data_IF_122522551822
#
_entry.id   IF_122522551822
#
_cell.length_a   1.000
_cell.length_b   1.000
_cell.length_c   1.000
_cell.angle_alpha   90.00
_cell.angle_beta   90.00
_cell.angle_gamma   90.00
#
_symmetry.space_group_name_H-M   'P 1'
#
loop_
_entity.id
_entity.type
_entity.pdbx_description
1 polymer ?
#
# COMPACT_ATOMS: atom_id res chain seq x y z
N UNK A 1 13.86 -0.90 4.43
CA UNK A 1 12.81 0.40 5.55
C UNK A 1 11.65 0.26 4.43
N UNK A 2 11.31 0.86 3.72
CA UNK A 2 10.14 0.69 3.02
C UNK A 2 9.39 -0.78 2.63
N UNK A 3 10.56 -1.54 2.58
CA UNK A 3 10.01 -2.92 2.13
C UNK A 3 9.30 -3.56 3.51
N UNK A 4 10.48 -3.55 4.69
CA UNK A 4 10.42 -3.96 5.53
C UNK A 4 9.03 -3.81 6.69
N UNK A 5 8.45 -2.15 6.12
CA UNK A 5 6.79 -1.69 6.75
C UNK A 5 6.25 -2.36 6.08
N UNK A 6 5.88 -2.67 4.83
CA UNK A 6 5.18 -3.64 4.18
C UNK A 6 5.01 -4.99 4.02
N UNK A 7 5.97 -5.81 4.48
CA UNK A 7 6.11 -6.53 4.84
C UNK A 7 5.96 -7.26 6.69
N UNK A 8 6.30 -6.07 7.38
CA UNK A 8 5.03 -6.08 8.38
C UNK A 8 3.66 -6.29 8.79
N UNK A 9 3.42 -4.72 7.55
CA UNK A 9 1.44 -5.22 7.71
C UNK A 9 1.30 -6.57 6.84
N UNK A 10 2.06 -6.64 5.85
CA UNK A 10 1.23 -7.65 5.04
C UNK A 10 1.53 -9.57 6.32
N UNK A 11 2.10 -9.61 7.09
CA UNK A 11 2.63 -10.66 8.44
C UNK A 11 1.75 -10.20 8.97
N UNK A 12 0.96 -8.88 9.55
CA UNK A 12 0.00 -9.11 10.82
C UNK A 12 -1.23 -9.15 9.61
N UNK A 13 -1.39 -9.31 8.72
CA UNK A 13 -2.61 -9.59 8.07
C UNK A 13 -2.84 -11.09 7.28
N UNK A 14 -2.00 -11.41 7.00
CA UNK A 14 -1.70 -13.08 6.17
C UNK A 14 -0.87 -13.52 6.77
N UNK A 15 -0.60 -13.81 8.00
CA UNK A 15 -0.20 -14.56 8.98
C UNK A 15 -1.30 -15.75 8.07
N UNK A 16 -0.43 -17.14 8.76
CA UNK A 16 -1.70 -17.95 8.52
C UNK A 16 -2.40 -19.17 9.64
N UNK A 17 -1.76 -18.26 10.74
CA UNK A 17 -2.92 -18.77 12.12
C UNK A 17 -3.66 -17.42 12.26
N UNK A 18 -5.63 -17.50 12.38
CA UNK A 18 -6.27 -16.58 11.93
C UNK A 18 -6.68 -15.44 13.37
N UNK A 19 -5.68 -16.58 14.71
CA UNK A 19 -5.79 -15.89 16.08
C UNK A 19 -4.65 -14.91 15.84
N UNK A 20 -3.87 -14.75 15.33
CA UNK A 20 -2.51 -13.91 14.92
C UNK A 20 -3.17 -12.84 14.06
N UNK A 21 -3.98 -12.43 13.17
CA UNK A 21 -4.35 -11.87 12.57
C UNK A 21 -5.19 -10.45 13.46
N UNK A 22 -4.74 -8.98 13.55
CA UNK A 22 -5.39 -8.27 14.20
C UNK A 22 -6.51 -7.49 13.30
N UNK A 23 -6.84 -7.84 11.95
CA UNK A 23 -7.82 -7.57 10.67
C UNK A 23 -7.41 -6.48 10.69
N UNK A 24 -8.57 -5.55 9.50
CA UNK A 24 -7.95 -4.72 8.73
C UNK A 24 -7.67 -4.54 7.65
N UNK A 25 -7.19 -4.28 6.54
CA UNK A 25 -6.67 -4.10 5.19
C UNK A 25 -4.95 -3.90 5.12
N UNK A 26 -4.67 -4.11 4.01
CA UNK A 26 -3.73 -3.26 3.54
C UNK A 26 -3.41 -1.91 3.34
N UNK A 27 -2.24 -1.30 3.58
CA UNK A 27 -2.10 -0.05 3.26
C UNK A 27 -2.15 0.23 2.31
N UNK A 28 -2.62 1.39 1.63
CA UNK A 28 -3.04 1.70 -0.14
C UNK A 28 -1.79 3.23 -0.25
N UNK A 29 -0.83 2.82 -1.05
CA UNK A 29 0.39 3.74 -1.58
C UNK A 29 -0.10 4.06 -3.34
N UNK A 30 0.29 5.13 -2.58
CA UNK A 30 0.79 6.02 -4.29
C UNK A 30 1.86 6.86 -4.18
N UNK A 31 2.39 6.69 -5.24
CA UNK A 31 3.94 6.47 -6.00
C UNK A 31 4.62 5.46 -5.81
N UNK A 32 4.14 4.41 -5.88
CA UNK A 32 4.80 3.00 -5.77
C UNK A 32 3.96 2.05 -6.43
N UNK A 33 4.33 1.10 -7.06
CA UNK A 33 3.77 -0.30 -7.57
C UNK A 33 4.60 -0.83 -7.06
N UNK A 34 4.16 -2.54 -6.99
CA UNK A 34 4.67 -3.70 -6.08
C UNK A 34 4.19 -4.81 -6.11
N UNK A 35 4.59 -6.13 -6.46
CA UNK A 35 3.91 -7.53 -6.00
C UNK A 35 3.67 -7.77 -4.79
N UNK A 36 2.73 -8.46 -4.36
CA UNK A 36 2.08 -8.89 -2.86
C UNK A 36 1.69 -10.40 -3.60
N UNK A 37 2.32 -11.86 -3.00
CA UNK A 37 1.87 -13.06 -2.91
C UNK A 37 1.62 -13.14 -1.08
N UNK A 38 -0.12 -13.00 -1.06
CA UNK A 38 0.04 -13.39 0.34
C UNK A 38 -0.04 -14.23 0.81
N UNK A 39 0.36 -15.64 0.11
CA UNK A 39 0.36 -16.81 0.69
C UNK A 39 1.71 -17.12 0.77
N UNK A 40 2.94 -16.45 0.76
CA UNK A 40 4.46 -16.19 0.78
C UNK A 40 4.90 -16.04 2.39
N UNK A 41 5.60 -17.08 2.67
CA UNK A 41 6.43 -16.53 3.81
C UNK A 41 6.86 -14.93 4.33
N UNK A 42 7.27 -14.55 5.58
CA UNK A 42 7.73 -13.43 6.16
C UNK A 42 8.97 -12.85 5.85
N UNK A 43 8.47 -11.74 5.02
CA UNK A 43 9.99 -11.14 4.03
C UNK A 43 10.12 -11.54 2.67
N UNK A 44 9.09 -12.60 2.17
CA UNK A 44 9.13 -12.73 0.93
C UNK A 44 7.72 -12.65 0.35
N UNK A 45 6.54 -11.47 1.06
CA UNK A 45 5.74 -11.21 0.77
C UNK A 45 5.21 -10.33 -0.84
N UNK A 46 6.63 -9.32 -0.37
CA UNK A 46 6.58 -8.04 -1.22
C UNK A 46 7.89 -8.72 -2.22
N UNK A 47 7.79 -7.89 -3.53
CA UNK A 47 8.75 -8.01 -4.38
C UNK A 47 8.50 -6.70 -5.65
N UNK A 48 9.03 -6.31 -6.39
CA UNK A 48 8.93 -5.59 -7.73
C UNK A 48 8.19 -4.33 -7.06
N UNK A 49 8.76 -3.75 -6.67
CA UNK A 49 8.55 -2.27 -6.45
C UNK A 49 9.58 -1.47 -7.42
N UNK A 50 8.60 -0.63 -7.45
CA UNK A 50 8.84 0.55 -8.87
C UNK A 50 8.41 2.14 -7.90
N UNK A 51 8.87 2.71 -8.70
CA UNK A 51 8.12 4.23 -8.70
C UNK A 51 7.16 4.77 -9.52
N UNK A 52 6.53 5.43 -9.60
CA UNK A 52 5.60 5.70 -10.67
C UNK A 52 5.92 5.89 -12.31
N UNK A 53 7.31 5.90 -12.27
CA UNK A 53 8.18 6.14 -13.59
C UNK A 53 8.82 4.58 -13.72
N UNK A 54 8.23 3.48 -13.39
CA UNK A 54 8.16 2.05 -13.59
C UNK A 54 9.81 2.11 -12.65
N UNK A 55 10.89 2.89 -12.48
CA UNK A 55 12.55 2.37 -12.05
C UNK A 55 12.52 2.02 -10.83
N UNK A 56 13.03 0.83 -10.33
CA UNK A 56 12.98 -0.23 -9.10
C UNK A 56 13.46 1.08 -8.07
N UNK A 57 12.80 0.80 -7.10
CA UNK A 57 13.08 1.16 -5.41
C UNK A 57 14.86 0.72 -5.10
N UNK A 58 15.43 1.51 -5.17
CA UNK A 58 16.98 1.27 -4.61
C UNK A 58 16.98 1.23 -2.84
N UNK A 59 17.43 0.48 -2.61
CA UNK A 59 17.98 0.08 -1.01
C UNK A 59 18.56 1.08 -0.24
N UNK A 60 19.53 1.47 -1.21
CA UNK A 60 20.11 2.60 -0.86
C UNK A 60 19.91 3.92 -0.97
N UNK A 61 18.38 4.36 -1.60
CA UNK A 61 18.21 5.97 -1.72
C UNK A 61 17.09 5.84 -0.76
N UNK A 62 17.83 7.50 0.23
CA UNK A 62 16.45 8.33 1.02
C UNK A 62 15.23 8.22 0.09
N UNK A 63 14.23 7.99 0.50
CA UNK A 63 12.83 8.62 0.11
C UNK A 63 12.14 9.07 0.87
N UNK A 64 11.26 10.48 0.56
CA UNK A 64 10.39 10.94 1.38
C UNK A 64 8.93 10.12 1.37
N UNK A 65 8.38 9.48 2.75
CA UNK A 65 7.06 9.23 2.72
C UNK A 65 6.44 10.40 3.30
N UNK A 66 4.93 9.78 3.40
CA UNK A 66 3.92 10.63 3.61
C UNK A 66 2.52 9.87 4.18
N UNK A 67 2.24 9.62 5.38
CA UNK A 67 1.24 8.86 5.77
C UNK A 67 0.49 9.70 7.43
N UNK A 68 -0.87 8.95 7.08
CA UNK A 68 -1.56 9.54 8.04
C UNK A 68 -2.25 8.49 8.48
N UNK A 69 -3.62 8.94 10.05
CA UNK A 69 -4.02 7.95 10.85
C UNK A 69 -2.70 6.60 11.22
N UNK A 70 -2.07 7.25 12.01
CA UNK A 70 -1.01 6.58 12.96
C UNK A 70 -1.87 6.16 14.28
N UNK A 71 -1.24 4.43 14.35
CA UNK A 71 -2.08 4.06 15.73
C UNK A 71 -1.02 4.30 16.66
N UNK A 72 -2.09 5.13 17.70
CA UNK A 72 -1.29 5.19 18.99
C UNK A 72 -0.43 6.94 18.92
N UNK A 73 -0.30 7.08 18.41
CA UNK A 73 -0.19 8.32 18.12
C UNK A 73 -0.64 9.78 17.49
N UNK A 74 -0.72 11.23 17.71
CA UNK A 74 -1.30 12.06 16.89
C UNK A 74 0.20 12.56 16.06
N UNK A 75 0.50 12.84 15.08
CA UNK A 75 1.34 13.15 14.35
C UNK A 75 1.28 14.76 14.41
N UNK A 76 2.81 15.74 14.37
CA UNK A 76 2.56 16.59 14.53
C UNK A 76 2.49 17.77 13.13
N UNK A 77 1.58 16.89 12.24
CA UNK A 77 1.06 17.62 11.11
C UNK A 77 0.18 18.13 11.40
N UNK A 78 -0.16 19.28 9.94
CA UNK A 78 -1.91 19.65 9.77
C UNK A 78 -3.12 18.21 9.93
N UNK A 79 -4.02 18.62 10.59
CA UNK A 79 -5.19 17.42 10.49
C UNK A 79 -5.31 17.26 8.90
N UNK A 80 -5.25 16.11 8.67
CA UNK A 80 -5.61 15.38 6.90
C UNK A 80 -6.64 15.67 6.42
N UNK A 81 -8.23 15.74 6.90
CA UNK A 81 -9.05 16.66 6.71
C UNK A 81 -9.16 18.00 6.13
N UNK A 82 -8.11 18.59 6.78
CA UNK A 82 -8.09 20.28 6.48
C UNK A 82 -7.01 20.04 5.12
N UNK A 83 -5.90 19.45 5.15
CA UNK A 83 -5.15 19.31 3.62
C UNK A 83 -6.14 19.08 2.88
N UNK A 84 -7.02 17.59 2.82
CA UNK A 84 -7.56 17.06 1.97
C UNK A 84 -8.57 18.66 1.27
N UNK A 85 -9.84 19.05 2.16
CA UNK A 85 -10.00 20.24 1.40
C UNK A 85 -9.89 21.51 1.22
N UNK A 86 -8.80 21.62 1.81
CA UNK A 86 -7.85 22.63 0.75
C UNK A 86 -7.24 22.28 -0.50
N UNK A 87 -6.97 21.25 -0.32
CA UNK A 87 -6.61 20.63 -1.89
C UNK A 87 -7.99 20.50 -2.84
N UNK A 88 -8.92 20.15 -2.13
CA UNK A 88 -10.06 19.91 -3.34
C UNK A 88 -10.97 21.25 -3.21
N UNK A 89 -10.44 22.53 -2.28
CA UNK A 89 -11.53 23.63 -2.51
C UNK A 89 -10.79 24.78 -3.94
N UNK A 90 -9.34 23.98 -3.60
CA UNK A 90 -8.42 25.02 -4.89
C UNK A 90 -8.66 24.21 -6.51
N UNK A 91 -8.99 22.90 -6.33
CA UNK A 91 -9.57 22.16 -7.43
C UNK A 91 -10.39 21.98 -8.10
N UNK A 92 -10.78 23.04 -9.29
CA UNK A 92 -12.08 23.38 -9.75
C UNK A 92 -12.54 21.66 -10.27
N UNK A 93 -12.13 20.84 -11.00
CA UNK A 93 -12.08 19.66 -11.40
C UNK A 93 -10.82 18.99 -11.16
N UNK A 94 -11.20 17.89 -10.26
CA UNK A 94 -10.52 16.61 -9.81
C UNK A 94 -10.19 15.88 -10.86
N UNK A 95 -8.94 15.29 -11.13
CA UNK A 95 -8.86 14.11 -12.12
C UNK A 95 -7.54 13.86 -11.86
N UNK A 96 -7.48 12.02 -11.62
CA UNK A 96 -6.88 11.34 -11.17
C UNK A 96 -5.95 11.00 -12.12
N UNK A 97 -4.48 11.09 -11.97
CA UNK A 97 -3.87 10.47 -13.62
C UNK A 97 -3.16 9.11 -13.22
N UNK A 98 -3.27 8.76 -11.77
CA UNK A 98 -2.86 7.12 -11.57
C UNK A 98 -3.78 6.93 -10.33
N UNK A 99 -3.91 5.63 -10.43
CA UNK A 99 -4.13 5.04 -9.19
C UNK A 99 -3.10 3.54 -9.06
N UNK A 100 -2.57 3.44 -7.93
CA UNK A 100 -1.72 2.40 -7.85
C UNK A 100 -2.35 1.68 -7.22
N UNK A 101 -2.42 0.23 -8.39
CA UNK A 101 -2.69 -0.71 -7.50
C UNK A 101 -1.73 -2.00 -7.76
N UNK A 102 -1.64 -2.72 -6.25
CA UNK A 102 -0.57 -3.65 -6.43
C UNK A 102 -0.76 -5.06 -7.55
N UNK A 103 0.24 -5.55 -7.96
CA UNK A 103 -0.34 -6.92 -8.75
C UNK A 103 0.01 -7.88 -7.27
N UNK A 104 -1.33 -9.23 -7.63
CA UNK A 104 -1.50 -9.83 -6.53
C UNK A 104 -1.34 -11.26 -6.63
N UNK A 105 -0.31 -11.84 -6.28
CA UNK A 105 0.11 -12.92 -7.07
C UNK A 105 -0.57 -14.78 -6.39
N UNK A 106 -1.47 -15.41 -7.04
CA UNK A 106 -2.01 -16.90 -6.59
C UNK A 106 -3.31 -16.49 -6.34
N UNK A 107 -4.09 -15.18 -6.40
CA UNK A 107 -5.18 -15.23 -6.21
C UNK A 107 -6.90 -15.14 -7.07
N UNK A 108 -6.04 -15.19 -8.52
CA UNK A 108 -7.16 -14.98 -9.17
C UNK A 108 -8.40 -16.22 -9.19
N UNK A 109 -8.39 -17.45 -8.87
CA UNK A 109 -9.61 -18.19 -8.37
C UNK A 109 -9.69 -17.84 -7.44
N UNK A 110 -9.26 -16.98 -6.32
CA UNK A 110 -10.51 -16.48 -5.63
C UNK A 110 -11.87 -16.32 -5.53
N UNK A 111 -12.76 -16.91 -4.49
CA UNK A 111 -13.88 -16.51 -5.16
C UNK A 111 -14.33 -15.24 -4.69
N UNK A 112 -14.24 -14.18 -3.61
CA UNK A 112 -13.65 -13.25 -2.90
C UNK A 112 -13.46 -12.05 -3.63
N UNK A 113 -12.57 -12.45 -5.05
CA UNK A 113 -11.96 -11.34 -5.98
C UNK A 113 -13.46 -11.00 -7.26
N UNK A 114 -13.60 -9.80 -7.06
CA UNK A 114 -14.13 -9.17 -7.94
C UNK A 114 -14.20 -7.62 -8.36
N UNK A 115 -14.27 -7.40 -9.90
CA UNK A 115 -13.53 -6.08 -10.24
C UNK A 115 -12.48 -5.54 -9.66
N UNK A 116 -11.22 -6.50 -9.55
CA UNK A 116 -9.63 -5.56 -9.59
C UNK A 116 -9.37 -5.04 -10.46
N UNK A 117 -9.27 -3.62 -10.50
CA UNK A 117 -8.44 -2.77 -11.50
C UNK A 117 -6.95 -2.95 -11.60
N UNK A 118 -6.24 -3.91 -10.79
CA UNK A 118 -5.01 -4.08 -11.03
C UNK A 118 -4.77 -5.29 -11.47
N UNK A 119 -3.42 -5.64 -11.54
CA UNK A 119 -3.08 -7.15 -12.16
C UNK A 119 -3.18 -8.42 -11.07
N UNK A 120 -3.69 -9.41 -11.33
CA UNK A 120 -3.74 -10.88 -10.71
C UNK A 120 -2.77 -11.84 -11.27
N UNK A 121 -1.77 -12.10 -11.30
CA UNK A 121 -0.82 -13.01 -11.48
C UNK A 121 -0.66 -14.37 -10.86
#
# INVERSE_FOLDING_TARGET
>A
QLKDILEGIAENLFVQDPYLQSGGDMVRMGGMDYTIDPAAGLGERISDMKDDEGTPIDPNKSYKVSGWAQVGSIGNGRLMWDVAADYLRKQKHLNLSKVNHPTIKGVKDNPGIENYDGELI
#
